data_IF_559973623755
#
_entry.id   IF_559973623755
#
_cell.length_a   1.000
_cell.length_b   1.000
_cell.length_c   1.000
_cell.angle_alpha   90.00
_cell.angle_beta   90.00
_cell.angle_gamma   90.00
#
_symmetry.space_group_name_H-M   'P 1'
#
loop_
_entity.id
_entity.type
_entity.pdbx_description
1 polymer ?
#
# COMPACT_ATOMS: atom_id res chain seq x y z
N UNK A 1 -0.68 -3.27 17.22
CA UNK A 1 -1.83 -2.60 16.72
C UNK A 1 -1.15 -1.52 15.33
N UNK A 2 -1.94 -2.08 14.60
CA UNK A 2 -1.41 -0.73 13.59
C UNK A 2 -1.61 0.54 14.11
N UNK A 3 -0.21 1.09 12.79
CA UNK A 3 0.04 2.79 13.15
C UNK A 3 -0.54 3.28 11.72
N UNK A 4 -0.81 4.35 11.62
CA UNK A 4 -0.38 5.42 10.15
C UNK A 4 1.12 5.10 9.87
N UNK A 5 1.03 4.75 8.76
CA UNK A 5 1.92 4.65 7.45
C UNK A 5 1.72 2.77 7.38
N UNK A 6 1.79 2.52 8.61
CA UNK A 6 2.19 1.05 8.07
C UNK A 6 1.55 0.66 6.90
N UNK A 7 2.22 -0.93 6.76
CA UNK A 7 1.30 -1.50 5.24
C UNK A 7 1.42 -2.69 5.47
N UNK A 8 0.61 -3.35 4.99
CA UNK A 8 -0.41 -4.60 4.92
C UNK A 8 -0.16 -4.81 3.41
N UNK A 9 -0.60 -7.14 3.50
CA UNK A 9 -1.00 -7.31 2.56
C UNK A 9 -1.92 -8.09 2.98
N UNK A 10 -2.85 -8.73 2.38
CA UNK A 10 -3.78 -9.58 2.76
C UNK A 10 -2.75 -10.81 2.40
N UNK A 11 -3.11 -12.29 3.41
CA UNK A 11 -2.76 -13.36 3.37
C UNK A 11 -2.64 -14.35 1.96
N UNK A 12 -2.00 -14.43 0.97
CA UNK A 12 -1.40 -15.07 -0.61
C UNK A 12 -0.73 -14.67 -1.11
N UNK A 13 -0.54 -15.31 -2.11
CA UNK A 13 0.49 -14.88 -3.18
C UNK A 13 -0.31 -13.81 -4.26
N UNK A 14 0.61 -13.04 -4.34
CA UNK A 14 0.50 -12.20 -5.41
C UNK A 14 -0.63 -10.87 -5.21
N UNK A 15 -0.93 -10.93 -3.41
CA UNK A 15 -1.65 -9.71 -3.16
C UNK A 15 -1.02 -8.36 -3.10
N UNK A 16 -1.96 -7.31 -3.38
CA UNK A 16 -1.80 -5.82 -3.59
C UNK A 16 -1.32 -5.72 -2.12
N UNK A 17 -0.44 -4.43 -1.66
CA UNK A 17 -0.03 -3.62 -0.72
C UNK A 17 -1.33 -2.68 -0.51
N UNK A 18 -1.56 -2.15 1.32
CA UNK A 18 -2.13 -1.47 1.53
C UNK A 18 -1.23 -0.75 2.48
N UNK A 19 -1.28 0.64 2.62
CA UNK A 19 -1.07 1.58 3.87
C UNK A 19 -2.08 2.22 4.70
N UNK A 20 -1.98 1.45 6.08
CA UNK A 20 -2.76 2.50 6.89
C UNK A 20 -2.88 4.16 7.24
N UNK A 21 -3.63 4.71 6.30
CA UNK A 21 -4.64 5.77 6.46
C UNK A 21 -5.44 6.77 7.78
N UNK A 22 -5.78 5.28 8.56
CA UNK A 22 -6.57 5.84 9.79
C UNK A 22 -6.65 4.58 10.68
N UNK A 23 -6.92 5.29 11.91
CA UNK A 23 -6.62 4.24 13.03
C UNK A 23 -7.66 4.06 14.05
N UNK A 24 -9.39 4.29 13.53
CA UNK A 24 -9.93 5.04 14.86
C UNK A 24 -11.04 3.80 15.20
N UNK A 25 -12.15 3.22 15.01
CA UNK A 25 -13.08 2.19 14.91
C UNK A 25 -12.34 1.51 14.56
N UNK A 26 -12.41 0.91 13.21
CA UNK A 26 -11.70 0.34 12.35
C UNK A 26 -10.07 1.18 11.41
N UNK A 27 -9.92 0.23 10.79
CA UNK A 27 -8.43 0.50 10.53
C UNK A 27 -8.67 0.92 8.45
N UNK A 28 -8.38 2.06 8.55
CA UNK A 28 -8.79 2.50 7.28
C UNK A 28 -7.47 2.14 6.17
N UNK A 29 -7.33 1.16 4.92
CA UNK A 29 -6.29 0.51 4.28
C UNK A 29 -6.50 1.58 2.96
N UNK A 30 -5.96 2.28 2.46
CA UNK A 30 -5.25 2.60 1.07
C UNK A 30 -4.89 1.19 0.17
N UNK A 31 -5.33 0.99 -0.77
CA UNK A 31 -4.66 0.35 -1.62
C UNK A 31 -3.40 1.32 -2.74
N UNK A 32 -2.29 0.44 -2.07
CA UNK A 32 -0.81 1.66 -2.66
C UNK A 32 -0.23 0.85 -4.19
N UNK A 33 -0.91 -0.77 -4.70
CA UNK A 33 -0.50 -1.35 -5.62
C UNK A 33 -1.40 -2.01 -5.88
N UNK A 34 -1.59 -2.35 -7.63
CA UNK A 34 -2.04 -3.27 -8.04
C UNK A 34 -2.07 -4.58 -8.32
N UNK A 35 -2.85 -5.57 -8.83
CA UNK A 35 -2.56 -6.48 -8.59
C UNK A 35 -1.13 -7.41 -9.32
N UNK A 36 -0.57 -6.54 -9.70
CA UNK A 36 0.79 -6.77 -10.21
C UNK A 36 2.17 -6.40 -9.20
N UNK A 37 1.67 -5.90 -8.00
CA UNK A 37 2.55 -5.47 -7.09
C UNK A 37 3.09 -4.08 -7.76
N UNK A 38 2.42 -3.42 -8.87
CA UNK A 38 3.06 -2.35 -9.32
C UNK A 38 2.36 -1.03 -9.03
N UNK A 39 3.29 0.43 -8.12
CA UNK A 39 2.27 1.38 -7.58
C UNK A 39 1.29 1.77 -8.73
N UNK A 40 0.05 1.83 -7.37
CA UNK A 40 -1.21 2.17 -8.52
C UNK A 40 -1.88 2.95 -7.61
N UNK A 41 -2.29 4.58 -8.15
CA UNK A 41 -3.00 5.72 -7.08
C UNK A 41 -4.40 4.97 -7.27
N UNK A 42 -4.90 4.21 -6.54
CA UNK A 42 -6.31 3.60 -6.88
C UNK A 42 -6.96 4.52 -6.25
N UNK A 43 -6.74 5.03 -4.78
CA UNK A 43 -7.86 6.05 -4.23
C UNK A 43 -8.74 5.12 -3.49
N UNK A 44 -8.59 3.44 -3.46
CA UNK A 44 -9.00 2.13 -3.20
C UNK A 44 -8.82 2.39 -1.62
N UNK A 45 -10.16 2.84 -0.93
CA UNK A 45 -9.90 2.70 1.04
C UNK A 45 -11.05 1.40 1.05
N UNK A 46 -10.19 0.69 1.93
CA UNK A 46 -11.17 -0.17 2.53
C UNK A 46 -11.38 0.02 4.36
N UNK A 47 -12.29 -0.45 4.78
CA UNK A 47 -12.21 -0.60 6.06
C UNK A 47 -12.20 -1.75 6.65
N UNK A 48 -11.20 -2.30 7.78
CA UNK A 48 -11.21 -3.85 8.11
C UNK A 48 -11.12 -3.23 9.98
N UNK A 49 -11.59 -4.11 10.07
CA UNK A 49 -11.96 -4.35 11.82
C UNK A 49 -10.11 -4.63 12.00
N UNK A 50 -10.08 -4.52 13.39
CA UNK A 50 -8.92 -5.16 13.60
C UNK A 50 -8.41 -6.24 14.03
N UNK A 51 -9.20 -7.14 14.30
CA UNK A 51 -9.51 -8.44 14.62
C UNK A 51 -9.09 -9.22 13.23
N UNK A 52 -10.04 -8.77 12.26
CA UNK A 52 -9.56 -9.07 10.97
C UNK A 52 -8.35 -8.95 10.33
N UNK A 53 -7.95 -7.44 10.69
CA UNK A 53 -6.33 -7.13 9.68
C UNK A 53 -5.89 -8.26 10.58
N UNK A 54 -5.96 -8.44 11.92
CA UNK A 54 -4.44 -9.58 12.12
C UNK A 54 -4.66 -10.93 12.03
N UNK A 55 -6.18 -11.63 11.43
CA UNK A 55 -6.43 -12.34 11.04
C UNK A 55 -5.81 -12.98 9.31
N UNK A 56 -6.37 -11.76 8.48
CA UNK A 56 -6.13 -11.98 6.87
C UNK A 56 -4.99 -10.67 6.58
N UNK A 57 -4.60 -10.56 7.26
CA UNK A 57 -3.70 -9.49 6.50
C UNK A 57 -2.28 -10.09 7.54
N UNK A 58 -1.03 -9.93 6.53
CA UNK A 58 0.27 -9.80 7.19
C UNK A 58 0.86 -8.33 7.08
N UNK A 59 1.92 -7.90 7.77
CA UNK A 59 2.83 -6.67 7.82
C UNK A 59 3.54 -6.58 6.50
N UNK A 60 3.61 -5.60 5.34
CA UNK A 60 4.22 -5.52 4.42
C UNK A 60 5.33 -4.62 4.59
N UNK A 61 6.61 -5.08 3.93
CA UNK A 61 7.43 -3.77 3.93
C UNK A 61 7.12 -2.60 3.31
N UNK A 62 7.68 -1.45 3.70
CA UNK A 62 7.30 -0.15 2.96
C UNK A 62 7.70 -0.37 1.37
N UNK A 63 7.00 -0.27 0.51
CA UNK A 63 7.25 -0.30 -0.94
C UNK A 63 8.14 1.23 -1.22
N UNK A 64 8.26 2.13 -0.41
CA UNK A 64 9.11 3.45 -0.74
C UNK A 64 10.21 3.45 0.00
N UNK A 65 10.14 2.91 0.99
CA UNK A 65 11.71 2.61 2.15
C UNK A 65 12.62 2.28 1.46
N UNK A 66 13.27 2.26 0.38
CA UNK A 66 14.03 2.13 -0.86
C UNK A 66 14.22 1.26 -1.14
N UNK A 67 14.32 0.48 -2.51
CA UNK A 67 15.21 -0.21 -3.27
C UNK A 67 16.33 -1.48 -2.08
N UNK A 68 15.84 -2.25 -1.56
CA UNK A 68 16.82 -3.85 -0.94
C UNK A 68 16.46 -4.58 -2.30
N UNK A 69 17.42 -4.64 -3.34
CA UNK A 69 17.47 -5.52 -4.32
C UNK A 69 16.75 -7.46 -3.79
N UNK A 70 15.61 -7.64 -4.16
CA UNK A 70 15.12 -9.00 -4.21
C UNK A 70 14.02 -8.93 -4.87
N UNK A 71 14.41 -9.36 -6.44
CA UNK A 71 13.12 -9.78 -7.55
C UNK A 71 12.21 -8.16 -7.71
N UNK A 72 12.51 -7.72 -8.66
CA UNK A 72 11.88 -6.75 -9.55
C UNK A 72 11.76 -5.40 -10.44
N UNK A 73 13.24 -4.77 -10.59
CA UNK A 73 13.26 -3.51 -11.23
C UNK A 73 12.27 -3.72 -12.29
N UNK A 74 11.42 -2.69 -12.40
CA UNK A 74 11.18 -2.59 -13.78
C UNK A 74 9.59 -1.24 -13.92
N UNK A 75 9.30 -0.44 -12.89
CA UNK A 75 8.43 0.90 -12.98
C UNK A 75 8.81 2.21 -12.43
N UNK A 76 9.92 2.15 -13.05
CA UNK A 76 10.79 3.99 -12.83
C UNK A 76 9.93 5.04 -13.56
N UNK A 77 8.62 4.85 -13.94
CA UNK A 77 8.39 6.14 -15.08
C UNK A 77 7.44 6.63 -14.57
N UNK A 78 6.84 6.77 -13.08
CA UNK A 78 5.20 7.16 -13.15
C UNK A 78 5.15 8.61 -12.52
N UNK A 79 6.69 8.98 -11.80
CA UNK A 79 7.03 9.88 -10.49
C UNK A 79 6.82 11.48 -11.94
N UNK A 80 6.97 11.44 -13.08
CA UNK A 80 6.95 12.45 -13.90
C UNK A 80 5.19 13.06 -13.58
N UNK A 81 4.61 12.48 -13.38
CA UNK A 81 2.84 12.91 -13.92
C UNK A 81 2.71 14.00 -12.46
N UNK A 82 3.05 13.58 -11.76
CA UNK A 82 2.57 14.20 -9.97
C UNK A 82 3.00 15.79 -9.86
N UNK A 83 4.22 15.67 -10.71
CA UNK A 83 5.11 17.49 -11.18
C UNK A 83 4.44 18.55 -11.63
N UNK A 84 3.36 18.00 -12.91
CA UNK A 84 3.06 18.97 -13.74
C UNK A 84 1.47 19.12 -12.98
N UNK A 85 0.85 19.24 -11.78
CA UNK A 85 -0.34 19.26 -11.60
C UNK A 85 0.09 20.61 -10.14
N UNK A 86 0.83 20.88 -10.40
CA UNK A 86 0.75 22.08 -9.02
C UNK A 86 0.96 23.54 -9.78
N UNK A 87 1.22 23.45 -11.09
CA UNK A 87 1.22 24.92 -11.91
C UNK A 87 0.84 24.59 -13.29
N UNK A 88 -0.56 25.34 -13.54
CA UNK A 88 -0.57 25.56 -14.70
C UNK A 88 -1.88 24.82 -14.73
#
# INVERSE_FOLDING_TARGET
MPSIGDHYRPTGDDAPVYRVVGVTDEVALLRVTDEHGRRESTGDVRHVATDQLDAEFEAAADPDAGFRPVAGLRNALSGLYWQFRRFL
#
